data_IF_478674177864
#
_entry.id   IF_478674177864
#
_cell.length_a   1.000
_cell.length_b   1.000
_cell.length_c   1.000
_cell.angle_alpha   90.00
_cell.angle_beta   90.00
_cell.angle_gamma   90.00
#
_symmetry.space_group_name_H-M   'P 1'
#
loop_
_entity.id
_entity.type
_entity.pdbx_description
1 polymer ?
#
# COMPACT_ATOMS: atom_id res chain seq x y z
N UNK A 1 -23.98 38.94 14.96
CA UNK A 1 -24.26 38.23 14.36
C UNK A 1 -23.76 38.10 12.91
N UNK A 2 -23.37 38.37 12.33
CA UNK A 2 -22.01 38.17 11.11
C UNK A 2 -21.07 37.22 11.20
N UNK A 3 -20.18 37.48 12.42
CA UNK A 3 -19.10 37.00 13.30
C UNK A 3 -19.33 35.38 13.29
N UNK A 4 -20.52 35.23 14.03
CA UNK A 4 -21.42 33.65 13.98
C UNK A 4 -21.78 32.65 13.33
N UNK A 5 -22.25 33.82 11.92
CA UNK A 5 -22.77 32.88 10.71
C UNK A 5 -21.43 32.58 10.01
N UNK A 6 -20.31 33.09 9.66
CA UNK A 6 -18.75 32.56 9.81
C UNK A 6 -18.43 31.32 10.41
N UNK A 7 -18.64 31.47 11.48
CA UNK A 7 -18.12 30.35 12.72
C UNK A 7 -18.82 29.25 12.27
N UNK A 8 -20.09 28.89 11.89
CA UNK A 8 -21.34 27.93 11.72
C UNK A 8 -21.02 27.37 10.36
N UNK A 9 -20.65 27.95 8.90
CA UNK A 9 -20.14 27.91 8.28
C UNK A 9 -19.30 27.00 8.10
N UNK A 10 -17.69 27.69 8.79
CA UNK A 10 -16.43 27.07 8.78
C UNK A 10 -16.74 25.77 9.18
N UNK A 11 -17.52 25.43 10.68
CA UNK A 11 -17.65 24.08 10.98
C UNK A 11 -18.70 22.94 9.89
N UNK A 12 -19.56 23.37 9.33
CA UNK A 12 -20.11 22.82 8.09
C UNK A 12 -19.14 22.12 7.25
N UNK A 13 -18.33 23.06 6.51
CA UNK A 13 -17.10 22.34 5.87
C UNK A 13 -16.43 21.52 6.97
N UNK A 14 -15.77 21.94 7.41
CA UNK A 14 -14.83 20.76 8.48
C UNK A 14 -15.57 19.37 8.02
N UNK A 15 -17.01 19.11 8.60
CA UNK A 15 -17.25 17.82 9.23
C UNK A 15 -17.58 17.27 7.95
N UNK A 16 -17.88 17.92 6.97
CA UNK A 16 -17.92 17.30 5.54
C UNK A 16 -16.83 16.14 4.92
N UNK A 17 -15.68 16.85 5.18
CA UNK A 17 -14.28 16.84 4.97
C UNK A 17 -13.87 15.08 5.27
N UNK A 18 -14.50 15.11 6.65
CA UNK A 18 -13.74 14.13 7.53
C UNK A 18 -14.87 12.84 7.43
N UNK A 19 -15.79 12.96 6.59
CA UNK A 19 -16.79 11.84 6.23
C UNK A 19 -16.78 11.36 5.29
N UNK A 20 -15.95 12.49 4.12
CA UNK A 20 -15.16 11.68 2.74
C UNK A 20 -14.53 11.17 3.22
N UNK A 21 -13.36 11.68 4.03
CA UNK A 21 -11.94 10.75 3.95
C UNK A 21 -12.33 9.24 4.49
N UNK A 22 -13.14 9.08 5.65
CA UNK A 22 -13.71 7.81 6.27
C UNK A 22 -14.08 6.87 5.25
N UNK A 23 -14.99 7.50 4.11
CA UNK A 23 -15.98 7.28 3.08
C UNK A 23 -14.63 6.42 2.08
N UNK A 24 -14.06 6.96 1.61
CA UNK A 24 -12.24 7.00 0.84
C UNK A 24 -11.97 5.43 1.20
N UNK A 25 -11.63 6.20 2.68
CA UNK A 25 -10.23 4.47 3.46
C UNK A 25 -11.49 3.42 3.10
N UNK A 26 -12.65 3.31 3.77
CA UNK A 26 -13.80 2.15 3.77
C UNK A 26 -13.52 1.18 2.11
N UNK A 27 -13.52 2.20 1.54
CA UNK A 27 -13.69 1.91 0.14
C UNK A 27 -12.19 1.01 -0.75
N UNK A 28 -11.53 1.85 0.15
CA UNK A 28 -10.09 1.40 -0.10
C UNK A 28 -9.62 0.01 0.63
N UNK A 29 -9.91 0.21 1.83
CA UNK A 29 -10.22 -1.39 2.78
C UNK A 29 -11.01 -2.53 2.09
N UNK A 30 -11.79 -2.03 1.31
CA UNK A 30 -13.18 -3.35 0.81
C UNK A 30 -12.42 -3.83 -0.44
N UNK A 31 -11.40 -2.88 -1.25
CA UNK A 31 -10.95 -3.35 -2.34
C UNK A 31 -9.80 -4.05 -1.99
N UNK A 32 -9.08 -3.86 -1.04
CA UNK A 32 -7.59 -4.80 -0.48
C UNK A 32 -8.45 -6.12 0.11
N UNK A 33 -9.43 -5.65 0.92
CA UNK A 33 -9.80 -6.98 1.40
C UNK A 33 -10.38 -8.03 -0.05
N UNK A 34 -10.98 -7.48 -1.27
CA UNK A 34 -11.81 -7.91 -2.09
C UNK A 34 -10.34 -8.83 -2.78
N UNK A 35 -9.63 -8.07 -3.07
CA UNK A 35 -8.22 -8.75 -3.82
C UNK A 35 -7.09 -9.70 -3.23
N UNK A 36 -7.62 -9.60 -1.72
CA UNK A 36 -6.60 -10.83 -0.63
C UNK A 36 -7.73 -11.53 -1.12
N UNK A 37 -8.77 -12.07 -0.94
CA UNK A 37 -9.62 -13.14 -1.09
C UNK A 37 -9.39 -13.44 -2.39
N UNK A 38 -9.55 -12.90 -3.46
CA UNK A 38 -9.08 -13.56 -4.83
C UNK A 38 -7.51 -14.47 -5.04
N UNK A 39 -6.89 -13.73 -4.38
CA UNK A 39 -5.57 -14.37 -4.13
C UNK A 39 -5.28 -15.69 -3.76
N UNK A 40 -6.21 -15.36 -2.25
CA UNK A 40 -6.29 -16.85 -1.76
C UNK A 40 -7.05 -17.87 -2.16
N UNK A 41 -8.07 -17.46 -3.55
CA UNK A 41 -8.60 -18.59 -4.37
C UNK A 41 -7.91 -19.34 -5.37
N UNK A 42 -6.94 -18.26 -5.94
CA UNK A 42 -5.86 -18.99 -6.87
C UNK A 42 -4.79 -19.31 -6.23
N UNK A 43 -4.67 -19.15 -5.10
CA UNK A 43 -3.62 -19.86 -3.95
C UNK A 43 -4.33 -21.45 -3.98
N UNK A 44 -5.38 -21.49 -3.97
CA UNK A 44 -5.76 -22.75 -3.61
C UNK A 44 -6.17 -23.57 -4.88
N UNK A 45 -6.47 -22.79 -5.72
CA UNK A 45 -6.42 -23.47 -7.16
C UNK A 45 -5.39 -24.22 -7.81
N UNK A 46 -4.15 -23.14 -7.30
CA UNK A 46 -2.67 -23.38 -7.71
C UNK A 46 -2.32 -24.92 -7.15
N UNK A 47 -2.67 -24.79 -5.70
CA UNK A 47 -2.15 -25.91 -4.88
C UNK A 47 -2.80 -27.54 -5.73
N UNK A 48 -4.34 -27.17 -6.08
CA UNK A 48 -5.08 -28.40 -5.95
C UNK A 48 -4.73 -28.85 -7.52
N UNK A 49 -3.96 -27.82 -8.36
CA UNK A 49 -3.64 -28.28 -9.81
C UNK A 49 -2.49 -29.27 -10.10
N UNK A 50 -1.55 -28.59 -8.72
CA UNK A 50 0.21 -29.50 -8.28
C UNK A 50 -0.63 -30.67 -7.60
N UNK A 51 -1.97 -31.09 -7.38
CA UNK A 51 -2.43 -32.24 -6.96
C UNK A 51 -2.90 -32.52 -5.79
N UNK A 52 -2.12 -31.29 -4.59
CA UNK A 52 -2.67 -31.24 -3.02
C UNK A 52 -4.15 -31.10 -2.64
N UNK A 53 -4.08 -32.03 -2.16
CA UNK A 53 -5.77 -31.99 -1.79
C UNK A 53 -6.08 -31.20 -0.27
N UNK A 54 -7.26 -30.60 -0.36
CA UNK A 54 -7.57 -29.38 0.60
C UNK A 54 -7.52 -30.26 1.88
N UNK A 55 -7.88 -29.54 3.45
CA UNK A 55 -7.26 -30.50 4.56
C UNK A 55 -6.08 -31.40 5.04
N UNK A 56 -5.48 -31.58 4.29
CA UNK A 56 -3.80 -31.82 4.41
C UNK A 56 -2.70 -30.97 4.85
N UNK A 57 -1.73 -31.49 5.72
CA UNK A 57 -0.87 -30.66 5.92
C UNK A 57 -0.02 -30.44 4.49
N UNK A 58 0.26 -30.76 3.94
CA UNK A 58 0.57 -30.94 2.39
C UNK A 58 0.14 -29.70 1.30
N UNK A 59 -1.19 -29.69 1.67
CA UNK A 59 -2.13 -28.61 1.14
C UNK A 59 -1.70 -27.09 1.79
N UNK A 60 -1.88 -26.98 2.64
CA UNK A 60 -1.54 -25.82 3.68
C UNK A 60 0.24 -25.68 3.55
N UNK A 61 1.02 -26.60 3.37
CA UNK A 61 2.52 -26.36 3.31
C UNK A 61 2.51 -25.55 2.21
N UNK A 62 1.91 -26.11 0.98
CA UNK A 62 1.74 -25.43 -0.53
C UNK A 62 1.18 -24.33 -0.49
N UNK A 63 0.43 -24.11 0.40
CA UNK A 63 -0.51 -22.35 0.92
C UNK A 63 0.79 -21.49 1.49
N UNK A 64 1.44 -21.79 2.24
CA UNK A 64 2.31 -20.99 2.83
C UNK A 64 3.76 -21.13 1.96
N UNK A 65 4.17 -21.89 1.58
CA UNK A 65 5.00 -21.22 0.38
C UNK A 65 4.73 -20.21 -0.70
N UNK A 66 3.79 -20.77 -1.12
CA UNK A 66 3.12 -19.68 -1.85
C UNK A 66 3.25 -17.89 -1.41
N UNK A 67 2.51 -17.97 0.03
CA UNK A 67 2.81 -16.71 0.48
C UNK A 67 3.95 -16.16 0.41
N UNK A 68 5.40 -16.76 1.14
CA UNK A 68 6.33 -16.73 1.44
C UNK A 68 7.50 -16.20 -0.06
N UNK A 69 6.98 -16.96 -1.57
CA UNK A 69 7.46 -16.76 -2.44
C UNK A 69 6.93 -15.17 -2.52
N UNK A 70 5.97 -14.89 -2.64
CA UNK A 70 5.28 -13.43 -3.03
C UNK A 70 5.53 -12.51 -2.08
N UNK A 71 5.62 -12.66 -0.73
CA UNK A 71 6.11 -11.81 -0.05
C UNK A 71 8.00 -11.19 0.01
N UNK A 72 8.60 -12.43 -0.47
CA UNK A 72 9.77 -12.36 -1.21
C UNK A 72 9.77 -11.52 -2.43
N UNK A 73 9.26 -11.99 -3.51
CA UNK A 73 9.22 -11.07 -4.54
C UNK A 73 8.76 -9.50 -3.86
N UNK A 74 7.78 -9.62 -3.34
CA UNK A 74 7.34 -8.03 -3.24
C UNK A 74 8.41 -7.10 -2.32
N UNK A 75 9.36 -7.67 -1.87
CA UNK A 75 10.20 -7.28 -0.93
C UNK A 75 11.61 -6.85 -1.77
N UNK A 76 11.61 -7.60 -2.78
CA UNK A 76 12.71 -7.79 -3.74
C UNK A 76 12.57 -6.66 -4.89
N UNK A 77 11.02 -6.14 -4.97
CA UNK A 77 10.53 -4.96 -5.65
C UNK A 77 10.42 -3.81 -5.26
N UNK A 78 10.40 -3.91 -3.94
CA UNK A 78 11.05 -2.72 -2.69
C UNK A 78 12.05 -1.82 -3.02
N UNK A 79 12.98 -3.14 -3.00
CA UNK A 79 14.44 -3.16 -2.52
C UNK A 79 14.73 -2.58 -4.13
N UNK A 80 14.37 -2.54 -5.33
CA UNK A 80 14.45 -2.34 -6.74
C UNK A 80 14.38 -0.90 -6.74
N UNK A 81 12.43 -0.47 -6.22
CA UNK A 81 12.25 0.88 -6.21
C UNK A 81 13.17 1.93 -5.47
N UNK A 82 14.09 1.44 -4.64
CA UNK A 82 14.76 1.98 -3.21
C UNK A 82 15.82 2.64 -3.86
N UNK A 83 16.71 1.75 -4.65
CA UNK A 83 17.87 1.79 -5.30
C UNK A 83 17.89 2.91 -6.56
N UNK A 84 16.83 2.50 -7.39
CA UNK A 84 16.40 3.41 -8.55
C UNK A 84 16.46 4.94 -7.53
N UNK A 85 15.30 5.15 -7.14
CA UNK A 85 15.31 6.16 -6.32
C UNK A 85 16.52 7.21 -5.75
N UNK A 86 16.95 6.01 -5.08
CA UNK A 86 18.87 6.10 -4.53
C UNK A 86 19.48 6.88 -5.28
N UNK A 87 20.07 6.56 -6.87
CA UNK A 87 20.52 6.29 -8.13
C UNK A 87 19.61 7.43 -8.73
N UNK A 88 18.81 8.00 -8.72
CA UNK A 88 18.26 8.72 -9.50
C UNK A 88 18.52 10.39 -8.34
N UNK A 89 18.43 10.23 -7.23
CA UNK A 89 19.02 11.04 -6.29
C UNK A 89 20.40 11.80 -6.20
N UNK A 90 21.32 10.45 -6.54
CA UNK A 90 22.93 10.66 -6.80
C UNK A 90 22.97 11.65 -8.18
N UNK A 91 22.10 11.05 -8.88
CA UNK A 91 22.37 11.71 -10.39
C UNK A 91 21.79 13.38 -10.47
N UNK A 92 20.79 13.47 -9.84
CA UNK A 92 20.47 15.00 -10.36
C UNK A 92 21.13 16.15 -9.31
N UNK A 93 21.73 16.96 -10.50
CA UNK A 93 22.42 18.07 -10.10
C UNK A 93 21.73 19.04 -9.04
N UNK A 94 20.73 18.90 -8.63
CA UNK A 94 19.88 19.80 -7.91
C UNK A 94 20.24 20.21 -6.67
N UNK A 95 20.81 21.62 -6.60
CA UNK A 95 21.66 21.81 -5.10
C UNK A 95 20.33 22.87 -4.46
N UNK A 96 20.60 22.75 -3.00
CA UNK A 96 20.13 23.98 -2.30
C UNK A 96 19.28 22.64 -1.03
N UNK A 97 19.16 23.86 0.12
CA UNK A 97 17.92 23.40 1.23
C UNK A 97 16.57 22.45 0.65
N UNK A 98 16.12 23.08 -0.16
CA UNK A 98 14.70 22.64 -0.81
C UNK A 98 15.03 21.16 -1.60
N UNK A 99 16.18 21.53 -2.04
CA UNK A 99 16.54 19.95 -2.92
C UNK A 99 16.65 19.06 -2.08
N UNK A 100 17.66 19.36 -1.19
CA UNK A 100 18.08 18.79 -0.05
C UNK A 100 16.69 17.62 0.39
N UNK A 101 15.66 18.73 0.96
CA UNK A 101 14.05 17.96 1.72
C UNK A 101 13.54 17.07 0.55
N UNK A 102 13.69 17.52 -0.34
CA UNK A 102 12.91 16.81 -1.43
C UNK A 102 13.50 15.42 -1.90
N UNK A 103 14.77 15.71 -1.93
CA UNK A 103 15.29 14.12 -1.77
C UNK A 103 15.08 13.16 -0.71
N UNK A 104 15.29 13.74 0.39
CA UNK A 104 14.86 12.94 1.55
C UNK A 104 13.67 12.52 2.00
N UNK A 105 12.71 13.28 1.71
CA UNK A 105 11.25 12.71 1.82
C UNK A 105 11.07 11.84 0.67
N UNK A 106 11.53 11.70 -0.66
CA UNK A 106 11.50 10.55 -1.79
C UNK A 106 12.03 9.33 -1.34
N UNK A 107 13.59 9.58 -0.92
CA UNK A 107 13.79 8.36 -0.44
C UNK A 107 13.08 7.69 0.69
N UNK A 108 12.71 8.14 1.35
CA UNK A 108 11.51 7.36 2.93
C UNK A 108 10.82 7.36 2.56
N UNK A 109 9.85 7.60 1.70
CA UNK A 109 8.96 6.63 0.87
C UNK A 109 9.04 5.44 -0.50
N UNK A 110 10.17 5.34 -0.68
CA UNK A 110 10.26 4.34 -1.52
C UNK A 110 11.43 3.35 -0.71
N UNK A 111 11.83 3.67 0.82
CA UNK A 111 12.38 2.75 1.12
C UNK A 111 11.88 2.22 2.57
N UNK A 112 10.79 2.82 2.55
CA UNK A 112 9.85 1.88 3.89
C UNK A 112 9.27 0.75 3.27
#
# INVERSE_FOLDING_TARGET
>A
MKKFLVIVVLGLFLTNCANYIAEKERINLQKENAALDKQRQEDKDTCKYYGFKEETSEFSDCLMNLDIARKQELITKKMLECEAVRRDNNQSSATGFWAGVLKGARENLACD
#
